data_IF_598354089284
#
_entry.id   IF_598354089284
#
_cell.length_a   1.000
_cell.length_b   1.000
_cell.length_c   1.000
_cell.angle_alpha   90.00
_cell.angle_beta   90.00
_cell.angle_gamma   90.00
#
_symmetry.space_group_name_H-M   'P 1'
#
loop_
_entity.id
_entity.type
_entity.pdbx_description
1 polymer ?
#
# COMPACT_ATOMS: atom_id res chain seq x y z
N UNK A 1 6.83 7.25 -8.67
CA UNK A 1 6.65 6.11 -8.18
C UNK A 1 6.81 6.48 -6.70
N UNK A 2 6.02 6.34 -5.64
CA UNK A 2 6.41 6.71 -3.96
C UNK A 2 6.75 5.44 -3.72
N UNK A 3 7.96 4.76 -3.44
CA UNK A 3 8.65 3.47 -2.61
C UNK A 3 8.24 4.07 -1.21
N UNK A 4 7.66 3.18 -0.59
CA UNK A 4 7.84 3.04 1.41
C UNK A 4 9.23 2.81 1.10
N UNK A 5 9.91 3.55 1.81
CA UNK A 5 11.39 3.56 2.41
C UNK A 5 12.40 3.01 1.66
N UNK A 6 12.66 3.01 -0.12
CA UNK A 6 14.20 2.36 -0.47
C UNK A 6 13.82 0.79 -0.52
N UNK A 7 12.82 0.16 -0.07
CA UNK A 7 13.39 -1.26 0.25
C UNK A 7 13.08 -1.52 -1.27
N UNK A 8 14.00 -3.46 -1.86
CA UNK A 8 13.61 -3.96 -2.77
C UNK A 8 12.12 -4.55 -2.47
N UNK A 9 11.40 -4.65 -3.67
CA UNK A 9 10.24 -5.47 -3.67
C UNK A 9 9.14 -4.89 -2.58
N UNK A 10 8.82 -3.98 -2.13
CA UNK A 10 8.08 -3.52 -1.24
C UNK A 10 6.79 -2.52 -1.97
N UNK A 11 6.39 -2.74 -3.65
CA UNK A 11 5.70 -1.82 -3.90
C UNK A 11 4.19 -1.99 -3.40
N UNK A 12 3.49 -1.28 -3.21
CA UNK A 12 2.04 -1.54 -3.01
C UNK A 12 1.56 -2.04 -4.29
N UNK A 13 0.95 -3.10 -4.11
CA UNK A 13 0.17 -4.09 -5.06
C UNK A 13 -1.01 -3.20 -5.44
N UNK A 14 -1.87 -3.46 -4.57
CA UNK A 14 -3.61 -2.58 -4.49
C UNK A 14 -3.38 -1.38 -4.60
N UNK A 15 -4.09 -0.66 -5.83
CA UNK A 15 -3.75 0.62 -5.84
C UNK A 15 -4.99 1.12 -5.36
N UNK A 16 -5.71 0.42 -4.59
CA UNK A 16 -7.21 1.05 -4.15
C UNK A 16 -6.63 1.98 -2.83
N UNK A 17 -5.42 1.65 -2.06
CA UNK A 17 -4.61 1.58 -1.09
C UNK A 17 -4.72 3.77 -1.15
N UNK A 18 -4.45 3.72 -2.12
CA UNK A 18 -4.28 5.41 -2.58
C UNK A 18 -5.13 6.09 -2.81
N UNK A 19 -6.25 5.46 -2.61
CA UNK A 19 -7.64 6.38 -2.04
C UNK A 19 -7.57 7.57 -0.64
N UNK A 20 -7.00 6.31 0.05
CA UNK A 20 -6.87 7.68 1.51
C UNK A 20 -6.45 9.00 0.88
N UNK A 21 -5.69 9.07 0.13
CA UNK A 21 -5.36 10.59 -0.24
C UNK A 21 -6.50 11.42 -0.48
N UNK A 22 -7.57 11.31 -0.70
CA UNK A 22 -8.32 11.98 -0.94
C UNK A 22 -8.69 11.77 -2.59
N UNK A 23 -10.04 11.98 -3.20
CA UNK A 23 -10.28 11.93 -4.55
C UNK A 23 -9.46 12.79 -5.32
N UNK A 24 -8.97 14.16 -5.06
CA UNK A 24 -7.93 15.07 -5.92
C UNK A 24 -6.85 14.29 -6.29
N UNK A 25 -6.46 13.80 -4.86
CA UNK A 25 -4.98 13.36 -5.20
C UNK A 25 -4.97 12.34 -5.97
N UNK A 26 -6.10 11.40 -5.62
CA UNK A 26 -6.39 9.84 -6.47
C UNK A 26 -6.21 10.35 -8.10
N UNK A 27 -7.15 10.76 -8.10
CA UNK A 27 -7.47 11.61 -9.69
C UNK A 27 -5.81 12.14 -10.24
N UNK A 28 -5.23 12.61 -9.45
CA UNK A 28 -3.87 13.08 -10.21
C UNK A 28 -3.01 11.78 -10.45
N UNK A 29 -3.14 11.10 -9.39
CA UNK A 29 -1.78 9.24 -9.59
C UNK A 29 -2.80 8.87 -10.29
N UNK A 30 -3.92 8.65 -10.75
CA UNK A 30 -4.89 7.99 -12.03
C UNK A 30 -3.95 8.33 -13.57
N UNK A 31 -4.21 9.61 -13.00
CA UNK A 31 -3.21 11.04 -14.34
C UNK A 31 -1.86 10.03 -14.61
N UNK A 32 -1.04 10.54 -13.67
CA UNK A 32 0.12 10.24 -13.19
C UNK A 32 0.38 8.58 -13.92
N UNK A 33 -0.32 7.74 -13.50
CA UNK A 33 0.06 6.02 -14.23
C UNK A 33 -0.45 6.29 -15.69
N UNK A 34 -1.08 6.76 -15.74
CA UNK A 34 -1.56 6.36 -17.61
C UNK A 34 -0.42 7.20 -18.28
N UNK A 35 0.52 8.31 -17.68
CA UNK A 35 1.48 9.62 -18.41
C UNK A 35 2.84 8.27 -18.52
N UNK A 36 2.68 7.53 -17.09
CA UNK A 36 4.44 7.03 -17.09
C UNK A 36 3.93 5.52 -18.31
N UNK A 37 2.67 4.79 -17.81
CA UNK A 37 2.59 3.42 -18.61
C UNK A 37 2.73 4.20 -20.42
N UNK A 38 2.32 5.36 -20.66
CA UNK A 38 2.67 5.51 -22.60
C UNK A 38 4.43 5.88 -22.70
N UNK A 39 4.77 6.60 -21.76
CA UNK A 39 6.31 6.91 -21.60
C UNK A 39 7.15 5.11 -21.68
N UNK A 40 6.40 4.59 -20.89
CA UNK A 40 7.11 3.11 -20.74
C UNK A 40 7.13 2.34 -21.92
N UNK A 41 6.07 2.30 -22.79
CA UNK A 41 5.69 1.67 -24.01
C UNK A 41 6.30 2.63 -25.25
N UNK A 42 7.31 3.48 -24.84
CA UNK A 42 7.91 4.31 -25.87
C UNK A 42 7.10 5.58 -26.34
N UNK A 43 6.14 5.71 -26.07
CA UNK A 43 5.04 6.74 -26.19
C UNK A 43 5.63 8.60 -26.03
N UNK A 44 4.87 9.24 -26.16
CA UNK A 44 4.89 10.79 -25.97
C UNK A 44 3.65 11.42 -26.10
N UNK A 45 3.99 12.03 -24.63
CA UNK A 45 3.12 12.92 -24.02
C UNK A 45 2.26 14.44 -25.15
N UNK A 46 1.35 14.71 -25.45
CA UNK A 46 0.93 16.42 -26.07
C UNK A 46 1.23 17.14 -24.81
N UNK A 47 2.32 18.02 -25.31
CA UNK A 47 2.58 19.24 -24.21
C UNK A 47 1.65 20.50 -23.90
N UNK A 48 0.71 20.25 -25.41
CA UNK A 48 0.23 21.51 -25.07
C UNK A 48 -0.78 21.84 -24.40
N UNK A 49 -1.15 22.78 -23.89
CA UNK A 49 -1.94 23.51 -22.62
C UNK A 49 -3.34 22.93 -22.74
N UNK A 50 -3.45 22.54 -21.87
CA UNK A 50 -4.88 22.13 -22.01
C UNK A 50 -5.24 20.40 -22.97
N UNK A 51 -4.57 19.98 -23.35
CA UNK A 51 -4.64 18.45 -23.79
C UNK A 51 -4.50 17.40 -23.59
N UNK A 52 -5.11 16.59 -23.37
CA UNK A 52 -4.68 15.40 -22.45
C UNK A 52 -4.05 14.32 -23.10
N UNK A 53 -2.99 13.23 -22.38
CA UNK A 53 -2.67 12.26 -22.71
C UNK A 53 -2.37 11.64 -24.21
N UNK A 54 -3.43 11.86 -25.11
CA UNK A 54 -3.71 11.32 -26.49
C UNK A 54 -4.36 12.71 -27.37
N UNK A 55 -3.34 13.30 -28.10
CA UNK A 55 -3.78 14.48 -28.85
C UNK A 55 -3.73 14.72 -30.16
N UNK A 56 -4.70 13.54 -31.15
CA UNK A 56 -4.31 13.56 -32.23
C UNK A 56 -4.68 14.71 -33.59
N UNK A 57 -4.97 15.87 -32.51
CA UNK A 57 -5.65 17.48 -33.22
C UNK A 57 -4.41 18.37 -32.87
N UNK A 58 -3.91 18.29 -31.75
CA UNK A 58 -2.46 19.40 -31.59
C UNK A 58 -1.19 19.43 -33.02
N UNK A 59 -1.51 20.58 -33.25
CA UNK A 59 -0.04 21.19 -33.92
C UNK A 59 0.94 21.40 -33.78
N UNK A 60 1.21 20.96 -32.22
CA UNK A 60 2.06 21.77 -31.41
C UNK A 60 3.37 20.20 -31.31
N UNK A 61 4.71 21.14 -32.22
CA UNK A 61 5.62 20.18 -32.45
C UNK A 61 6.83 20.55 -31.30
N UNK A 62 7.46 19.55 -30.55
CA UNK A 62 8.55 19.56 -29.67
C UNK A 62 9.60 18.42 -29.32
N UNK A 63 10.45 18.60 -29.29
CA UNK A 63 11.66 17.86 -29.17
C UNK A 63 11.09 16.70 -28.49
N UNK A 64 11.60 15.41 -28.62
CA UNK A 64 11.30 14.12 -28.09
C UNK A 64 11.91 14.34 -27.10
N UNK A 65 13.60 14.57 -26.51
CA UNK A 65 14.26 14.36 -26.01
C UNK A 65 14.16 15.05 -24.67
N UNK A 66 14.18 16.46 -24.80
CA UNK A 66 14.45 17.19 -24.16
C UNK A 66 12.69 17.99 -23.73
N UNK A 67 11.70 17.19 -24.44
CA UNK A 67 10.57 18.08 -23.67
C UNK A 67 9.92 19.40 -24.11
N UNK A 68 11.75 20.00 -24.65
CA UNK A 68 11.10 21.33 -24.93
C UNK A 68 10.30 22.24 -26.36
N UNK A 69 10.44 23.10 -26.93
CA UNK A 69 10.38 23.68 -28.49
C UNK A 69 11.20 22.91 -28.93
N UNK A 70 10.62 22.47 -30.38
CA UNK A 70 11.22 22.03 -31.39
C UNK A 70 12.77 22.65 -31.96
N UNK A 71 13.62 22.06 -31.80
CA UNK A 71 15.46 22.17 -32.50
C UNK A 71 15.83 21.40 -33.05
N UNK A 72 17.15 21.84 -33.76
CA UNK A 72 17.49 20.98 -34.90
C UNK A 72 18.92 20.70 -34.11
N UNK A 73 19.55 21.52 -33.29
CA UNK A 73 21.11 21.49 -32.61
C UNK A 73 20.61 20.28 -31.55
N UNK A 74 22.04 20.08 -30.35
CA UNK A 74 21.92 18.82 -29.50
C UNK A 74 21.17 19.52 -28.39
N UNK A 75 20.41 18.15 -27.73
CA UNK A 75 19.92 19.15 -26.51
C UNK A 75 20.90 19.22 -25.51
N UNK A 76 20.49 20.29 -24.64
CA UNK A 76 21.13 21.03 -23.76
C UNK A 76 20.58 19.57 -22.18
N UNK A 77 21.99 18.59 -21.51
CA UNK A 77 21.84 17.64 -20.78
C UNK A 77 20.62 17.57 -19.54
N UNK A 78 19.89 17.80 -19.17
CA UNK A 78 18.99 17.49 -17.72
C UNK A 78 19.94 17.20 -17.18
N UNK A 79 20.50 17.53 -15.62
CA UNK A 79 20.94 16.53 -14.65
C UNK A 79 19.80 16.35 -13.48
N UNK A 80 19.04 14.89 -13.45
CA UNK A 80 18.27 14.23 -12.64
C UNK A 80 18.55 14.05 -11.13
N UNK A 81 18.75 14.90 -10.55
CA UNK A 81 18.73 14.99 -8.81
C UNK A 81 17.73 14.65 -8.02
N UNK A 82 17.91 13.22 -8.04
CA UNK A 82 16.82 11.54 -7.37
C UNK A 82 17.48 12.68 -5.85
N UNK A 83 15.64 11.82 -5.37
CA UNK A 83 15.60 11.85 -3.72
C UNK A 83 16.21 11.06 -2.92
N UNK A 84 16.79 11.83 -1.78
CA UNK A 84 16.96 11.27 -0.32
C UNK A 84 16.20 11.07 0.32
N UNK A 85 16.28 9.83 0.82
CA UNK A 85 15.33 9.37 1.80
C UNK A 85 16.30 9.70 3.29
N UNK A 86 15.76 9.79 4.45
CA UNK A 86 16.83 10.06 5.85
C UNK A 86 16.77 8.39 6.46
N UNK A 87 17.84 8.16 6.85
CA UNK A 87 17.98 6.77 7.52
C UNK A 87 17.79 6.72 8.96
N UNK A 88 17.67 7.70 9.39
CA UNK A 88 16.87 7.49 10.74
C UNK A 88 15.70 7.68 10.77
N UNK A 89 14.97 8.11 10.02
CA UNK A 89 13.73 7.72 9.98
C UNK A 89 12.69 6.44 9.80
N UNK A 90 13.96 6.08 8.82
CA UNK A 90 13.55 4.45 8.06
C UNK A 90 13.64 3.66 9.48
N UNK A 91 14.71 3.55 10.33
CA UNK A 91 15.19 2.73 11.46
C UNK A 91 13.79 2.94 12.38
N UNK A 92 13.25 3.73 12.68
CA UNK A 92 12.21 3.95 13.77
C UNK A 92 10.67 3.54 13.00
N UNK A 93 10.40 3.81 11.56
CA UNK A 93 8.89 3.07 11.12
C UNK A 93 9.02 1.71 10.94
N UNK A 94 9.89 1.06 11.64
CA UNK A 94 9.91 -0.29 11.22
C UNK A 94 8.97 -1.13 12.67
N UNK A 95 8.23 -1.75 11.60
CA UNK A 95 7.08 -2.31 12.31
C UNK A 95 7.42 -3.68 13.84
N UNK A 96 8.50 -3.98 13.42
CA UNK A 96 9.12 -5.11 14.27
C UNK A 96 9.42 -4.92 15.52
N UNK A 97 9.98 -3.53 15.87
CA UNK A 97 10.24 -2.38 17.19
C UNK A 97 9.51 -2.15 18.38
N UNK A 98 7.51 -2.27 17.35
CA UNK A 98 6.96 -1.81 18.33
C UNK A 98 6.10 -3.24 19.18
N UNK A 99 7.05 -3.90 19.53
CA UNK A 99 6.83 -5.39 19.82
C UNK A 99 6.93 -5.38 21.62
N UNK A 100 7.46 -4.44 21.89
CA UNK A 100 7.68 -4.79 23.76
C UNK A 100 6.17 -4.50 24.57
N UNK A 101 5.11 -4.42 23.70
CA UNK A 101 3.67 -4.59 24.43
C UNK A 101 3.16 -5.92 24.61
N UNK A 102 3.78 -7.39 24.53
CA UNK A 102 3.12 -8.99 24.23
C UNK A 102 3.44 -10.20 25.42
N UNK A 103 2.74 -9.43 26.50
CA UNK A 103 2.75 -10.91 27.59
C UNK A 103 1.47 -10.67 27.46
N UNK A 104 0.39 -9.91 27.36
CA UNK A 104 -1.06 -10.23 27.55
C UNK A 104 -1.47 -11.22 26.20
N UNK A 105 -1.24 -10.97 24.98
CA UNK A 105 -1.32 -11.35 23.79
C UNK A 105 -1.37 -12.61 23.33
N UNK A 106 -0.83 -13.55 24.12
CA UNK A 106 -0.41 -14.90 23.55
C UNK A 106 -1.22 -15.97 24.10
N UNK A 107 -2.34 -15.40 25.54
CA UNK A 107 -2.68 -16.67 26.08
C UNK A 107 -3.68 -15.65 26.97
N UNK A 108 -5.15 -16.27 26.07
CA UNK A 108 -6.58 -16.16 26.85
C UNK A 108 -7.42 -17.04 27.66
N UNK A 109 -7.94 -16.93 28.59
CA UNK A 109 -9.34 -18.11 29.27
C UNK A 109 -10.03 -17.90 28.58
N UNK A 110 -10.60 -19.32 28.17
CA UNK A 110 -11.77 -19.84 27.41
C UNK A 110 -13.05 -18.87 27.85
N UNK A 111 -13.90 -18.43 27.64
CA UNK A 111 -15.27 -17.96 28.07
C UNK A 111 -15.84 -19.35 29.29
N UNK A 112 -15.94 -20.05 28.54
CA UNK A 112 -16.96 -21.26 28.84
C UNK A 112 -16.29 -22.14 30.22
N UNK A 113 -15.12 -22.50 30.00
CA UNK A 113 -14.60 -23.13 31.19
C UNK A 113 -13.38 -22.71 31.56
N UNK A 114 -13.23 -21.45 31.42
CA UNK A 114 -11.75 -20.63 32.02
C UNK A 114 -10.22 -21.51 32.34
N UNK A 115 -10.20 -22.54 31.13
CA UNK A 115 -8.95 -22.48 30.49
C UNK A 115 -7.86 -21.42 30.07
N UNK A 116 -6.84 -21.60 30.40
CA UNK A 116 -5.82 -20.35 29.43
C UNK A 116 -5.73 -21.50 28.23
N UNK A 117 -5.81 -20.57 27.00
CA UNK A 117 -5.77 -21.04 25.45
C UNK A 117 -4.49 -20.24 25.05
N UNK A 118 -3.86 -20.74 24.32
CA UNK A 118 -2.87 -20.00 23.39
C UNK A 118 -3.36 -19.92 22.20
N UNK A 119 -2.77 -18.39 21.27
CA UNK A 119 -3.23 -18.27 19.94
C UNK A 119 -2.17 -18.74 19.27
N UNK A 120 -2.68 -19.95 18.13
CA UNK A 120 -1.42 -20.67 17.62
C UNK A 120 -1.65 -20.60 15.98
N UNK A 121 -1.90 -19.15 15.31
CA UNK A 121 -1.59 -18.42 14.36
C UNK A 121 -2.95 -17.26 13.90
N UNK A 122 -2.99 -17.42 13.08
CA UNK A 122 -3.35 -15.52 12.93
C UNK A 122 -4.94 -15.49 12.65
N UNK A 123 -5.36 -16.84 12.88
CA UNK A 123 -7.37 -16.84 13.10
C UNK A 123 -7.46 -16.26 14.24
N UNK A 124 -8.95 -15.38 14.05
CA UNK A 124 -9.04 -15.35 15.70
C UNK A 124 -10.62 -16.29 15.97
N UNK A 125 -11.00 -17.34 14.90
CA UNK A 125 -11.61 -18.17 15.59
C UNK A 125 -11.33 -18.99 16.21
N UNK A 126 -10.98 -19.69 17.57
CA UNK A 126 -10.79 -20.23 18.72
C UNK A 126 -11.31 -21.39 18.88
N UNK A 127 -11.55 -22.63 18.70
CA UNK A 127 -11.62 -24.05 19.53
C UNK A 127 -11.19 -24.20 21.05
N UNK A 128 -12.25 -24.00 22.14
CA UNK A 128 -11.42 -24.48 23.32
C UNK A 128 -10.81 -26.14 22.99
N UNK A 129 -9.25 -26.91 23.55
CA UNK A 129 -8.62 -27.48 23.68
C UNK A 129 -9.23 -28.58 24.13
N UNK A 130 -9.58 -28.27 25.49
CA UNK A 130 -10.11 -29.08 25.67
C UNK A 130 -11.27 -29.95 25.32
N UNK A 131 -11.28 -31.59 25.41
CA UNK A 131 -12.36 -32.23 24.95
C UNK A 131 -13.70 -32.02 25.69
N UNK A 132 -13.80 -31.66 26.48
CA UNK A 132 -15.07 -31.71 26.96
C UNK A 132 -15.80 -30.36 27.17
N UNK A 133 -15.04 -29.51 26.92
CA UNK A 133 -15.68 -28.20 26.74
C UNK A 133 -15.97 -28.03 24.62
N UNK A 134 -14.62 -27.96 24.15
CA UNK A 134 -15.04 -27.92 22.41
C UNK A 134 -15.72 -26.42 22.27
N UNK A 135 -15.62 -25.44 22.87
CA UNK A 135 -16.48 -24.19 23.24
C UNK A 135 -15.71 -23.52 21.47
N UNK A 136 -16.64 -22.95 20.40
CA UNK A 136 -16.40 -22.09 19.67
C UNK A 136 -16.34 -20.48 20.19
N UNK A 137 -15.31 -19.51 19.99
CA UNK A 137 -15.00 -18.39 20.49
C UNK A 137 -14.18 -17.71 19.76
N UNK A 138 -14.51 -16.03 19.99
CA UNK A 138 -13.71 -15.19 19.22
C UNK A 138 -12.63 -14.88 19.86
N UNK A 139 -11.40 -14.94 19.92
CA UNK A 139 -9.85 -14.78 20.51
C UNK A 139 -10.09 -13.08 20.94
N UNK A 140 -10.35 -12.49 19.58
CA UNK A 140 -10.96 -10.65 20.42
C UNK A 140 -11.61 -10.44 21.47
N UNK A 141 -13.14 -11.02 20.63
CA UNK A 141 -14.33 -10.44 21.43
C UNK A 141 -14.39 -11.47 23.14
N UNK A 142 -13.54 -12.53 22.98
CA UNK A 142 -14.52 -13.36 23.92
C UNK A 142 -15.67 -13.53 24.09
N UNK A 143 -16.30 -14.02 23.69
CA UNK A 143 -17.50 -14.04 22.75
C UNK A 143 -17.79 -15.76 21.82
N UNK A 144 -18.88 -16.02 22.00
CA UNK A 144 -19.39 -17.47 21.15
C UNK A 144 -18.60 -16.54 19.66
N UNK A 145 -18.46 -17.64 18.51
CA UNK A 145 -18.06 -17.39 17.60
C UNK A 145 -19.21 -17.13 16.60
N UNK A 146 -19.39 -15.93 15.93
CA UNK A 146 -20.39 -15.70 15.16
C UNK A 146 -20.09 -14.78 13.75
N UNK A 147 -21.20 -14.32 13.19
CA UNK A 147 -20.77 -13.92 11.97
C UNK A 147 -20.24 -12.30 12.04
N UNK A 148 -20.34 -11.72 12.77
CA UNK A 148 -19.89 -10.21 13.12
C UNK A 148 -18.83 -10.06 13.01
N UNK A 149 -18.20 -11.40 14.01
CA UNK A 149 -16.34 -11.89 14.30
C UNK A 149 -15.92 -11.88 13.10
N UNK A 150 -16.55 -12.77 12.08
CA UNK A 150 -15.99 -13.12 10.57
C UNK A 150 -16.13 -11.90 9.86
N UNK A 151 -16.96 -11.15 9.56
CA UNK A 151 -16.82 -10.33 9.04
C UNK A 151 -15.68 -8.95 9.72
N UNK A 152 -16.02 -8.74 10.80
CA UNK A 152 -15.31 -7.60 11.47
C UNK A 152 -13.45 -8.02 11.51
N UNK A 153 -13.32 -9.32 12.21
CA UNK A 153 -11.98 -9.34 12.39
C UNK A 153 -11.83 -10.89 12.27
N UNK A 154 -12.28 -11.47 10.57
CA UNK A 154 -11.48 -13.33 11.11
C UNK A 154 -10.15 -13.30 11.17
N UNK A 155 -9.17 -12.09 10.69
CA UNK A 155 -7.73 -12.65 10.94
C UNK A 155 -7.28 -11.57 11.22
N UNK A 156 -5.86 -11.73 12.01
CA UNK A 156 -5.15 -10.62 12.41
C UNK A 156 -4.05 -11.12 13.30
#
# INVERSE_FOLDING_TARGET
MLTLSGCPDSLIKEVHHFQVLGDEQYERYQRYAAEECVLQMGGVLCLAPGCSLVCCLCQFVFCRDCKAEFHEDPCRQRTDTGYIADEDAALHARWEQASQETISETTHLCPKCQVPVEKNGGCMHMVCPRPQCKFEWCWFCRVEWNRECMGNHWFG
#
